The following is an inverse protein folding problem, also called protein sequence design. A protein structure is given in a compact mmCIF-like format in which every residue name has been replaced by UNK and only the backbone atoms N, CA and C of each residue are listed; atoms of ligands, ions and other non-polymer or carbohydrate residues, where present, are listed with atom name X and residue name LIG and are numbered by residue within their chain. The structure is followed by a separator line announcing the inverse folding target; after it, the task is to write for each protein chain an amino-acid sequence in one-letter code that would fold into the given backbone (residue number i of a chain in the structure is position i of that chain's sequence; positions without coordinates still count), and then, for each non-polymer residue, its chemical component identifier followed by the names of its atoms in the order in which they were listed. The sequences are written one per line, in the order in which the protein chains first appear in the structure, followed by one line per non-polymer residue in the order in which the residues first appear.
data_IF_960742017390
#
_entry.id   IF_960742017390
#
_cell.length_a   1.000
_cell.length_b   1.000
_cell.length_c   1.000
_cell.angle_alpha   90.00
_cell.angle_beta   90.00
_cell.angle_gamma   90.00
#
_symmetry.space_group_name_H-M   'P 1'
#
loop_
_entity.id
_entity.type
_entity.pdbx_description
1 polymer ?
#
# COMPACT_ATOMS: atom_id res chain seq x y z
N UNK A 1 -23.67 14.34 34.51
CA UNK A 1 -23.04 13.08 34.08
C UNK A 1 -23.26 13.24 32.01
N UNK A 2 -22.11 13.23 31.73
CA UNK A 2 -22.22 13.25 30.57
C UNK A 2 -22.43 11.50 29.94
N UNK A 3 -23.94 11.20 29.46
CA UNK A 3 -24.02 9.81 28.90
C UNK A 3 -22.99 9.48 27.82
N UNK A 4 -21.65 8.82 27.96
CA UNK A 4 -21.14 7.93 26.93
C UNK A 4 -22.04 7.43 25.92
N UNK A 5 -22.32 7.97 24.92
CA UNK A 5 -22.84 6.71 24.21
C UNK A 5 -21.91 5.41 23.58
N UNK A 6 -22.01 4.79 23.88
CA UNK A 6 -21.33 3.47 23.75
C UNK A 6 -21.31 3.54 21.56
N UNK A 7 -20.52 3.56 20.88
CA UNK A 7 -20.72 3.34 19.42
C UNK A 7 -20.94 1.55 19.88
N UNK A 8 -21.92 1.33 19.17
CA UNK A 8 -21.85 -0.25 18.70
C UNK A 8 -21.33 -0.81 18.07
N UNK A 9 -20.15 -1.59 17.89
CA UNK A 9 -19.57 -1.84 16.86
C UNK A 9 -20.82 -2.96 15.90
N UNK A 10 -20.59 -2.09 14.61
CA UNK A 10 -21.66 -2.71 13.98
C UNK A 10 -21.17 -4.34 13.11
N UNK A 11 -21.56 -5.09 13.78
CA UNK A 11 -21.75 -6.12 12.85
C UNK A 11 -21.85 -6.43 11.61
N UNK A 12 -20.32 -6.90 11.02
CA UNK A 12 -20.10 -7.16 10.16
C UNK A 12 -21.02 -8.43 9.74
N UNK A 13 -21.92 -7.67 8.58
CA UNK A 13 -23.34 -8.64 7.56
C UNK A 13 -22.17 -9.61 6.96
N UNK A 14 -22.75 -10.64 7.70
CA UNK A 14 -22.21 -12.63 6.87
C UNK A 14 -23.23 -12.38 5.67
N UNK A 15 -23.01 -11.49 5.23
CA UNK A 15 -24.46 -12.05 3.75
C UNK A 15 -23.93 -11.41 2.67
N UNK A 16 -22.49 -11.07 2.34
CA UNK A 16 -22.08 -11.11 0.98
C UNK A 16 -21.60 -12.30 0.70
N UNK A 17 -22.96 -12.52 -0.29
CA UNK A 17 -22.94 -13.66 -1.18
C UNK A 17 -22.38 -13.39 -2.35
N UNK A 18 -20.58 -13.64 -2.25
CA UNK A 18 -19.58 -13.83 -3.55
C UNK A 18 -20.13 -13.51 -4.31
N UNK A 19 -20.24 -11.74 -4.65
CA UNK A 19 -20.00 -11.41 -5.99
C UNK A 19 -18.81 -11.03 -6.22
N UNK A 20 -17.99 -11.72 -7.13
CA UNK A 20 -16.61 -11.43 -7.34
C UNK A 20 -16.06 -10.45 -7.84
N UNK A 21 -17.64 -9.57 -8.74
CA UNK A 21 -17.31 -7.93 -9.87
C UNK A 21 -16.40 -7.30 -8.87
N UNK A 22 -16.95 -7.01 -7.85
CA UNK A 22 -16.09 -6.16 -7.22
C UNK A 22 -14.48 -6.05 -7.09
N UNK A 23 -14.36 -7.63 -7.18
CA UNK A 23 -12.68 -7.87 -6.84
C UNK A 23 -11.56 -7.63 -8.39
N UNK A 24 -12.70 -7.38 -9.77
CA UNK A 24 -11.83 -7.64 -11.04
C UNK A 24 -11.36 -6.30 -11.25
N UNK A 25 -11.69 -5.03 -10.58
CA UNK A 25 -10.84 -3.98 -11.11
C UNK A 25 -10.16 -3.09 -9.86
N UNK A 26 -9.81 -4.05 -8.77
CA UNK A 26 -8.38 -3.39 -7.79
C UNK A 26 -7.40 -3.43 -8.36
N UNK A 27 -7.11 -2.32 -8.14
CA UNK A 27 -5.57 -2.16 -8.50
C UNK A 27 -4.69 -1.72 -6.77
N UNK A 28 -3.79 -1.52 -6.94
CA UNK A 28 -2.33 -1.24 -5.36
C UNK A 28 -2.49 0.41 -6.66
N UNK A 29 -2.62 1.47 -6.13
CA UNK A 29 -2.26 2.54 -6.22
C UNK A 29 -1.41 2.92 -6.16
N UNK A 30 -0.26 2.64 -5.59
CA UNK A 30 0.98 2.82 -5.27
C UNK A 30 2.34 1.87 -6.61
N UNK A 31 1.57 0.61 -7.06
CA UNK A 31 2.49 0.07 -8.10
C UNK A 31 2.02 -0.30 -9.61
N UNK A 32 0.83 0.53 -9.16
CA UNK A 32 -0.81 -0.06 -10.35
C UNK A 32 -0.71 -1.32 -11.06
N UNK A 33 -0.63 -2.43 -10.11
CA UNK A 33 -1.40 -4.21 -10.66
C UNK A 33 -1.78 -4.25 -9.62
N UNK A 34 -2.32 -5.83 -9.99
CA UNK A 34 -3.13 -6.23 -8.62
C UNK A 34 -2.75 -6.25 -7.47
N UNK A 35 -3.32 -6.03 -6.58
CA UNK A 35 -2.11 -6.18 -5.03
C UNK A 35 -1.67 -7.48 -4.86
N UNK A 36 -0.88 -7.71 -4.36
CA UNK A 36 -0.16 -9.06 -3.68
C UNK A 36 0.05 -9.11 -2.66
N UNK A 37 -0.48 -10.10 -1.53
CA UNK A 37 -0.99 -10.33 -0.29
C UNK A 37 -1.96 -9.07 0.04
N UNK A 38 -2.93 -8.88 -0.47
CA UNK A 38 -3.78 -7.52 -0.30
C UNK A 38 -3.64 -7.30 0.67
N UNK A 39 -3.75 -6.26 1.22
CA UNK A 39 -4.12 -5.02 2.42
C UNK A 39 -5.47 -4.09 2.18
N UNK A 40 -6.35 -3.97 2.77
CA UNK A 40 -6.80 -3.01 2.38
C UNK A 40 -6.49 -1.53 3.84
N UNK A 41 -6.42 -0.42 3.10
CA UNK A 41 -6.12 0.90 4.17
C UNK A 41 -8.03 0.96 4.76
N UNK A 42 -7.73 1.61 5.63
CA UNK A 42 -9.13 2.17 6.60
C UNK A 42 -8.93 3.73 6.15
N UNK A 43 -9.72 4.21 5.80
CA UNK A 43 -9.70 5.77 5.79
C UNK A 43 -10.73 6.40 6.23
N UNK A 44 -11.13 7.56 5.82
CA UNK A 44 -12.29 8.30 6.84
C UNK A 44 -13.52 8.21 6.21
N UNK A 45 -12.86 7.83 4.32
CA UNK A 45 -14.07 7.64 3.12
C UNK A 45 -14.55 6.62 3.52
N UNK A 46 -14.40 5.46 4.38
CA UNK A 46 -14.25 4.28 3.74
C UNK A 46 -16.32 3.75 3.83
N UNK A 47 -16.53 4.70 4.79
CA UNK A 47 -18.59 4.22 4.68
C UNK A 47 -18.69 4.72 3.36
N UNK A 48 -18.22 5.84 2.47
CA UNK A 48 -18.66 6.32 1.33
C UNK A 48 -18.19 5.42 -0.27
N UNK A 49 -17.39 4.42 0.70
CA UNK A 49 -17.15 3.16 -0.67
C UNK A 49 -15.40 3.26 -1.02
N UNK A 50 -14.73 4.23 -0.16
CA UNK A 50 -13.13 4.44 -0.64
C UNK A 50 -12.88 2.72 -0.05
N UNK A 51 -11.96 1.96 -1.26
CA UNK A 51 -11.82 0.59 -0.57
C UNK A 51 -9.83 0.88 -1.27
N UNK A 52 -9.13 1.29 -0.75
CA UNK A 52 -7.93 1.29 -1.21
C UNK A 52 -6.92 -0.03 -0.72
N UNK A 53 -6.69 -0.80 -1.87
CA UNK A 53 -6.20 -1.83 -1.69
C UNK A 53 -4.79 -1.89 -1.79
N UNK A 54 -3.88 -2.48 -1.17
CA UNK A 54 -2.38 -2.28 -1.29
C UNK A 54 -1.60 -3.26 -1.47
N UNK A 55 -0.14 -3.88 -1.84
CA UNK A 55 0.48 -4.79 -1.35
C UNK A 55 1.65 -4.56 -0.27
N UNK A 56 1.27 -6.13 0.33
CA UNK A 56 2.14 -6.69 1.28
C UNK A 56 2.59 -7.54 1.54
N UNK A 57 3.93 -7.23 0.99
CA UNK A 57 4.54 -8.44 0.70
C UNK A 57 6.22 -8.39 1.20
N UNK A 58 7.11 -8.82 0.59
CA UNK A 58 8.42 -8.60 1.63
C UNK A 58 9.37 -7.66 0.54
N UNK A 59 10.47 -7.63 1.05
CA UNK A 59 11.25 -6.22 0.08
C UNK A 59 12.02 -6.70 -1.36
N UNK A 60 12.06 -8.17 -1.45
CA UNK A 60 12.42 -8.72 -3.20
C UNK A 60 10.75 -8.13 -3.85
N UNK A 61 9.60 -7.21 -3.29
CA UNK A 61 8.74 -7.47 -4.26
C UNK A 61 8.68 -5.70 -3.95
N UNK A 62 7.24 -5.60 -4.94
CA UNK A 62 6.44 -4.11 -4.61
C UNK A 62 6.00 -4.84 -2.69
N UNK A 63 6.37 -3.81 -1.92
CA UNK A 63 6.56 -4.09 -0.71
C UNK A 63 5.58 -2.46 -0.48
N UNK A 64 4.22 -2.37 -0.85
CA UNK A 64 3.44 -0.98 -0.84
C UNK A 64 3.23 -0.39 0.02
N UNK A 65 2.87 -1.32 0.73
CA UNK A 65 2.67 -1.19 2.74
C UNK A 65 3.86 -0.59 3.26
N UNK A 66 4.94 -1.04 3.53
CA UNK A 66 6.17 -0.78 3.67
C UNK A 66 6.50 0.66 3.17
N UNK A 67 6.58 0.99 2.15
CA UNK A 67 6.74 2.46 1.42
C UNK A 67 5.64 3.55 1.96
N UNK A 68 4.70 2.89 1.83
CA UNK A 68 3.12 3.60 2.38
C UNK A 68 3.65 4.25 3.87
N UNK A 69 4.44 3.45 4.66
CA UNK A 69 4.66 3.19 6.45
C UNK A 69 5.58 4.74 6.48
N UNK A 70 6.41 4.37 5.39
CA UNK A 70 8.24 5.17 5.25
C UNK A 70 7.88 6.59 4.58
N UNK A 71 7.04 7.04 3.79
CA UNK A 71 7.02 7.66 3.35
C UNK A 71 6.13 8.85 4.24
N UNK A 72 5.41 8.62 4.93
CA UNK A 72 4.55 8.74 6.25
C UNK A 72 5.15 9.03 7.55
N UNK A 73 6.32 8.60 7.69
CA UNK A 73 7.07 8.29 8.83
C UNK A 73 6.00 7.80 10.10
N UNK A 74 5.27 6.51 9.65
CA UNK A 74 5.04 5.72 10.60
C UNK A 74 6.10 4.21 11.21
N UNK A 75 5.98 3.78 12.10
CA UNK A 75 7.22 2.62 12.03
C UNK A 75 7.09 1.26 11.40
N UNK A 76 8.07 0.86 11.17
CA UNK A 76 8.56 0.39 9.71
C UNK A 76 8.79 -0.99 10.12
N UNK A 77 8.65 -1.06 11.62
CA UNK A 77 9.27 -2.54 12.20
C UNK A 77 8.67 -3.29 13.24
N UNK A 78 7.11 -2.70 13.05
CA UNK A 78 5.65 -3.94 13.62
C UNK A 78 5.74 -5.12 12.94
N UNK A 79 6.83 -6.24 12.89
CA UNK A 79 6.23 -7.42 12.57
C UNK A 79 5.34 -7.94 12.98
N UNK A 80 4.06 -8.23 12.18
CA UNK A 80 3.38 -8.65 12.98
C UNK A 80 3.35 -9.96 13.15
N UNK A 81 3.06 -10.11 14.49
CA UNK A 81 3.76 -11.66 15.32
C UNK A 81 2.80 -12.39 14.86
N UNK A 82 2.94 -13.62 13.99
CA UNK A 82 2.77 -14.59 14.01
C UNK A 82 1.89 -15.60 14.85
N UNK A 83 0.85 -15.31 15.32
CA UNK A 83 0.20 -15.93 16.36
C UNK A 83 -0.89 -17.04 15.95
N UNK A 84 -0.63 -18.17 16.20
CA UNK A 84 -0.95 -19.32 16.32
C UNK A 84 -2.85 -18.87 17.05
N UNK A 85 -3.52 -18.76 16.56
CA UNK A 85 -5.16 -18.98 17.30
C UNK A 85 -5.63 -17.38 18.26
N UNK A 86 -6.14 -17.07 17.59
CA UNK A 86 -7.50 -16.12 17.90
C UNK A 86 -7.65 -15.45 16.73
N UNK A 87 -9.85 -15.53 16.70
CA UNK A 87 -9.92 -15.01 15.49
C UNK A 87 -10.58 -13.73 15.00
N UNK A 88 -10.19 -13.27 13.80
CA UNK A 88 -11.20 -12.41 12.85
C UNK A 88 -11.39 -10.38 13.76
N UNK A 89 -10.40 -10.05 13.20
CA UNK A 89 -10.36 -8.17 12.93
C UNK A 89 -9.59 -7.56 13.31
N UNK A 90 -8.34 -8.39 12.59
CA UNK A 90 -6.99 -7.91 12.40
C UNK A 90 -6.93 -5.92 12.56
N UNK A 91 -7.24 -5.48 12.92
CA UNK A 91 -7.12 -3.69 12.38
C UNK A 91 -6.07 -3.47 13.03
N UNK A 92 -4.60 -3.09 12.31
CA UNK A 92 -3.67 -2.18 12.38
C UNK A 92 -4.37 -0.84 13.02
N UNK A 93 -4.52 -0.40 14.18
CA UNK A 93 -4.50 1.31 14.28
C UNK A 93 -3.40 2.03 14.17
N UNK A 94 -3.85 3.18 13.49
CA UNK A 94 -2.48 4.05 13.73
C UNK A 94 -2.87 4.88 15.15
N UNK A 95 -1.44 4.75 15.79
CA UNK A 95 -1.91 5.56 17.04
C UNK A 95 -1.53 6.86 16.96
N UNK A 96 -2.80 7.81 17.76
CA UNK A 96 -2.87 9.08 17.07
C UNK A 96 -1.96 10.00 18.09
N UNK A 97 -0.15 10.32 17.74
CA UNK A 97 0.42 10.91 18.65
C UNK A 97 0.46 12.22 17.96
N UNK A 98 -0.24 12.51 16.63
CA UNK A 98 0.74 13.36 15.79
C UNK A 98 -0.83 13.86 14.94
N UNK A 99 -0.77 15.27 14.86
CA UNK A 99 -1.69 15.95 13.80
C UNK A 99 -2.22 15.23 12.30
N UNK A 100 -0.76 14.79 11.88
CA UNK A 100 -0.67 14.28 10.30
C UNK A 100 -0.59 12.52 10.61
N UNK A 101 -1.84 12.31 10.32
CA UNK A 101 -2.83 11.15 9.48
C UNK A 101 -2.04 10.99 8.06
N UNK A 102 -1.69 9.79 7.54
CA UNK A 102 -1.21 9.46 6.09
C UNK A 102 -2.80 9.79 5.41
N UNK A 103 -1.94 10.38 4.43
CA UNK A 103 -3.47 10.70 3.49
C UNK A 103 -3.58 9.14 2.35
N UNK A 104 -4.96 9.01 2.31
CA UNK A 104 -5.68 7.85 1.40
C UNK A 104 -5.26 8.08 0.15
N UNK A 105 -4.30 7.06 -0.62
CA UNK A 105 -3.70 7.19 -1.75
C UNK A 105 -4.73 7.55 -3.05
N UNK A 106 -6.47 7.05 -2.69
CA UNK A 106 -7.72 7.21 -3.25
C UNK A 106 -8.39 8.22 -3.12
N UNK A 107 -8.41 8.41 -1.75
CA UNK A 107 -9.20 9.77 -1.66
C UNK A 107 -8.92 10.99 -0.91
N UNK A 108 -7.45 10.65 -0.43
CA UNK A 108 -6.73 11.83 0.25
C UNK A 108 -7.42 12.04 1.94
N UNK A 109 -8.33 11.29 2.48
CA UNK A 109 -8.88 11.19 3.65
C UNK A 109 -7.87 10.71 4.38
N UNK A 110 -7.93 10.96 5.62
CA UNK A 110 -6.77 10.14 6.65
C UNK A 110 -7.35 8.79 6.89
N UNK A 111 -6.32 8.31 6.50
CA UNK A 111 -5.98 6.68 6.96
C UNK A 111 -5.77 6.14 8.35
N UNK A 112 -6.56 5.71 8.84
CA UNK A 112 -7.03 5.10 10.29
C UNK A 112 -6.38 3.74 10.81
N UNK A 113 -6.03 3.21 9.91
CA UNK A 113 -6.03 1.98 10.01
C UNK A 113 -5.21 1.06 8.66
N UNK A 114 -5.31 -0.73 8.75
CA UNK A 114 -5.35 -0.85 7.91
C UNK A 114 -5.54 -2.60 8.22
N UNK A 115 -6.73 -3.43 7.09
CA UNK A 115 -6.81 -4.88 7.50
C UNK A 115 -6.63 -5.64 6.44
N UNK A 116 -6.72 -6.70 7.02
CA UNK A 116 -6.60 -8.07 5.90
C UNK A 116 -7.94 -8.44 5.73
N UNK A 117 -8.34 -9.20 4.45
CA UNK A 117 -9.46 -9.50 3.95
C UNK A 117 -9.13 -10.60 3.28
N UNK A 118 -9.29 -11.65 3.84
CA UNK A 118 -8.77 -13.17 2.90
C UNK A 118 -9.32 -13.66 2.20
N UNK A 119 -10.83 -13.27 1.93
CA UNK A 119 -11.29 -14.01 0.46
C UNK A 119 -10.47 -12.54 -0.81
N UNK A 120 -10.30 -11.55 -0.32
CA UNK A 120 -9.86 -10.50 -1.40
C UNK A 120 -8.27 -10.91 -1.46
N UNK A 121 -7.39 -10.92 -0.42
CA UNK A 121 -6.27 -11.41 -0.99
C UNK A 121 -5.91 -13.06 -1.45
N UNK A 122 -6.88 -13.87 -1.29
CA UNK A 122 -6.95 -15.02 -1.76
C UNK A 122 -7.23 -15.04 -3.24
N UNK A 123 -8.53 -14.49 -3.69
CA UNK A 123 -8.54 -13.63 -5.32
C UNK A 123 -7.82 -13.08 -5.67
N UNK A 124 -7.33 -11.84 -5.41
CA UNK A 124 -6.10 -10.90 -6.12
C UNK A 124 -4.87 -11.76 -6.71
N UNK A 125 -4.07 -12.47 -5.82
CA UNK A 125 -3.18 -14.12 -5.08
C UNK A 125 -3.45 -14.34 -6.60
N UNK A 126 -4.60 -14.85 -6.77
CA UNK A 126 -5.03 -15.62 -8.07
C UNK A 126 -4.78 -15.21 -8.93
N UNK A 127 -4.51 -13.81 -9.41
CA UNK A 127 -4.66 -13.22 -10.52
C UNK A 127 -3.12 -13.23 -11.24
N UNK A 128 -2.82 -13.77 -12.43
CA UNK A 128 -1.43 -14.05 -13.35
C UNK A 128 -1.16 -12.86 -13.87
N UNK A 129 0.04 -12.63 -13.76
CA UNK A 129 0.94 -11.50 -14.63
C UNK A 129 2.64 -12.27 -14.45
N UNK A 130 3.11 -10.92 -15.38
CA UNK A 130 4.34 -11.70 -16.04
C UNK A 130 5.67 -11.31 -14.48
N UNK A 131 6.45 -11.42 -14.70
CA UNK A 131 8.07 -12.04 -14.23
C UNK A 131 8.50 -10.22 -13.72
N UNK A 132 8.70 -9.60 -12.95
CA UNK A 132 9.33 -8.29 -12.82
C UNK A 132 10.68 -8.18 -13.41
N UNK A 133 11.72 -9.32 -13.30
CA UNK A 133 12.72 -9.30 -13.94
C UNK A 133 12.57 -9.32 -15.45
N UNK A 134 13.54 -8.00 -15.97
CA UNK A 134 14.14 -7.46 -17.10
C UNK A 134 14.39 -8.49 -18.31
N UNK A 135 13.72 -8.74 -18.90
CA UNK A 135 13.97 -10.11 -20.43
C UNK A 135 13.53 -11.58 -19.92
N UNK A 136 12.18 -11.59 -18.80
CA UNK A 136 12.20 -12.49 -18.29
C UNK A 136 10.36 -12.84 -18.87
N UNK A 137 10.27 -13.53 -19.31
CA UNK A 137 8.34 -14.01 -19.93
C UNK A 137 7.74 -15.26 -19.07
N UNK A 138 8.35 -15.57 -18.09
CA UNK A 138 7.30 -16.34 -17.14
C UNK A 138 6.28 -15.47 -16.62
N UNK A 139 4.91 -16.70 -16.56
CA UNK A 139 3.72 -15.92 -16.24
C UNK A 139 3.07 -17.13 -15.14
N UNK A 140 3.18 -16.28 -14.02
CA UNK A 140 2.47 -17.34 -13.05
C UNK A 140 0.96 -16.29 -12.14
N UNK A 141 0.53 -16.78 -10.83
CA UNK A 141 0.09 -15.98 -9.87
C UNK A 141 1.23 -15.88 -8.67
N UNK A 142 0.62 -15.62 -7.84
CA UNK A 142 1.73 -15.02 -6.68
C UNK A 142 2.58 -15.94 -6.11
N UNK A 143 2.46 -16.92 -5.82
CA UNK A 143 3.18 -17.93 -5.55
C UNK A 143 4.17 -18.82 -6.44
N UNK A 144 3.29 -19.10 -7.42
CA UNK A 144 4.19 -19.72 -8.72
C UNK A 144 5.45 -18.10 -8.90
N UNK A 145 5.20 -17.01 -8.81
CA UNK A 145 5.90 -16.12 -9.32
C UNK A 145 6.77 -16.27 -8.37
N UNK A 146 6.68 -16.43 -7.11
CA UNK A 146 7.51 -16.14 -5.35
C UNK A 146 8.14 -17.33 -5.99
N UNK A 147 8.36 -18.78 -5.94
CA UNK A 147 8.81 -19.80 -6.15
C UNK A 147 10.18 -19.46 -7.65
N UNK A 148 8.92 -18.40 -8.33
CA UNK A 148 9.96 -18.22 -9.70
C UNK A 148 10.81 -17.20 -9.58
N UNK A 149 10.67 -16.73 -8.71
CA UNK A 149 11.74 -16.01 -8.64
C UNK A 149 12.84 -16.04 -7.66
N UNK A 150 12.78 -16.62 -6.60
CA UNK A 150 13.75 -17.48 -5.43
C UNK A 150 14.63 -18.40 -6.48
N UNK A 151 14.14 -18.88 -7.07
CA UNK A 151 14.84 -19.93 -8.07
C UNK A 151 15.57 -19.75 -9.50
N UNK A 152 15.00 -18.58 -10.11
CA UNK A 152 15.60 -17.98 -11.40
C UNK A 152 16.43 -16.46 -11.16
N UNK A 153 16.07 -15.95 -10.18
CA UNK A 153 16.39 -14.53 -9.53
C UNK A 153 15.95 -14.44 -8.67
N UNK A 154 17.18 -15.29 -7.85
CA UNK A 154 17.49 -14.76 -6.34
C UNK A 154 18.30 -13.58 -6.05
N UNK A 155 19.08 -12.78 -6.68
CA UNK A 155 19.65 -11.82 -6.28
C UNK A 155 18.62 -10.39 -7.27
N UNK A 156 17.57 -10.70 -7.61
CA UNK A 156 16.47 -9.72 -7.96
C UNK A 156 16.11 -8.77 -7.11
N UNK A 157 16.16 -7.60 -7.25
CA UNK A 157 15.89 -6.58 -6.35
C UNK A 157 15.00 -5.40 -7.01
N UNK A 158 13.74 -5.88 -7.33
CA UNK A 158 13.09 -4.66 -8.38
C UNK A 158 12.81 -3.37 -7.75
N UNK A 159 12.56 -4.06 -6.53
CA UNK A 159 11.98 -2.70 -5.63
C UNK A 159 13.53 -1.19 -4.91
N UNK A 160 14.40 -1.82 -5.60
CA UNK A 160 15.83 -1.09 -4.78
C UNK A 160 15.98 -0.16 -6.56
N UNK A 161 16.18 1.08 -5.83
CA UNK A 161 15.71 2.15 -6.70
C UNK A 161 17.25 2.57 -6.94
N UNK A 162 17.86 2.56 -8.17
CA UNK A 162 19.39 2.61 -8.95
C UNK A 162 19.91 3.82 -8.39
N UNK A 163 20.95 3.41 -7.67
CA UNK A 163 22.02 4.71 -7.21
C UNK A 163 22.19 6.00 -8.18
N UNK A 164 22.46 5.64 -9.39
CA UNK A 164 22.19 6.43 -10.52
C UNK A 164 21.19 7.22 -10.88
N UNK A 165 20.07 6.66 -11.08
CA UNK A 165 18.53 7.61 -11.01
C UNK A 165 18.43 8.30 -10.13
N UNK A 166 18.41 8.05 -8.55
CA UNK A 166 18.09 8.78 -7.34
C UNK A 166 19.55 10.20 -7.58
N UNK A 167 20.57 10.04 -8.39
CA UNK A 167 21.52 11.15 -7.89
C UNK A 167 20.96 12.38 -9.40
N UNK A 168 20.48 11.25 -10.54
CA UNK A 168 20.05 12.30 -11.22
C UNK A 168 18.68 12.99 -10.92
N UNK A 169 17.70 12.49 -10.22
CA UNK A 169 16.66 13.35 -9.70
C UNK A 169 17.15 14.06 -8.76
N UNK A 170 17.94 13.76 -7.87
CA UNK A 170 18.29 14.80 -6.80
C UNK A 170 18.79 16.38 -7.28
N UNK A 171 19.53 15.84 -8.68
CA UNK A 171 20.68 17.13 -9.26
C UNK A 171 19.30 17.91 -10.02
N UNK A 172 18.23 17.16 -10.53
CA UNK A 172 17.05 17.69 -11.47
C UNK A 172 16.10 18.39 -10.15
N UNK A 173 15.65 17.88 -8.95
CA UNK A 173 15.07 18.89 -7.78
C UNK A 173 15.67 20.09 -7.52
N UNK A 174 17.41 19.66 -7.04
CA UNK A 174 17.80 20.78 -6.80
C UNK A 174 18.18 22.38 -8.12
N UNK A 175 17.73 21.59 -9.39
CA UNK A 175 17.76 22.90 -10.98
C UNK A 175 16.56 23.58 -10.65
N UNK A 176 15.65 22.91 -10.00
CA UNK A 176 13.98 22.97 -9.90
C UNK A 176 13.86 23.98 -8.72
N UNK A 177 14.60 23.90 -7.63
CA UNK A 177 14.57 24.50 -6.64
C UNK A 177 15.06 26.11 -6.43
N UNK A 178 16.13 26.02 -7.40
CA UNK A 178 17.12 27.46 -7.94
C UNK A 178 16.34 27.80 -8.75
N UNK A 179 15.64 27.30 -9.74
CA UNK A 179 14.66 28.12 -10.62
C UNK A 179 13.18 28.91 -10.21
N UNK A 180 12.77 27.77 -9.19
CA UNK A 180 11.94 28.78 -8.44
C UNK A 180 12.36 29.69 -7.46
N UNK A 181 13.29 29.57 -6.88
CA UNK A 181 14.07 30.59 -6.13
C UNK A 181 13.51 32.24 -7.47
N UNK A 182 14.50 31.82 -8.39
CA UNK A 182 15.02 32.99 -9.05
C UNK A 182 13.73 33.46 -9.64
N UNK A 183 12.73 32.53 -9.94
CA UNK A 183 11.40 33.08 -10.57
C UNK A 183 10.85 34.10 -9.98
N UNK A 184 10.81 33.46 -8.30
CA UNK A 184 10.39 34.15 -6.94
C UNK A 184 11.02 35.51 -7.02
N UNK A 185 11.91 35.93 -7.30
CA UNK A 185 12.47 37.11 -7.23
C UNK A 185 12.85 37.61 -8.35
N UNK A 186 12.34 37.36 -9.26
CA UNK A 186 11.77 38.07 -10.55
C UNK A 186 10.41 38.86 -10.47
N UNK A 187 9.67 37.37 -9.72
CA UNK A 187 8.18 38.34 -9.68
C UNK A 187 8.09 38.85 -8.60
N UNK A 188 9.14 39.55 -7.65
CA UNK A 188 8.96 40.11 -6.65
C UNK A 188 9.84 41.61 -7.27
N UNK A 189 10.89 41.81 -8.16
CA UNK A 189 11.31 42.84 -8.77
C UNK A 189 10.28 43.60 -9.43
N UNK A 190 9.89 45.27 -9.02
CA UNK A 190 8.80 45.92 -9.48
C UNK A 190 9.06 46.36 -10.72
#
# INVERSE_FOLDING_TARGET
MVKKKVVKAGSFDLDAKLDKSWMEDITCPICLDFPHNAVLLRCTSYEKGCRPFICDTDQSRSNCLERFKGAHGLPTNMKVPSFNGAPLDSIHIISSNTTDRPACPLCRGDVIGWVVIDEARLHLNQKKRCCEESCCSYVGNFHELQKHTQQKHPNSRPSEIDPARRVDWENFQQSSDIIDVLSTIHAQVP
#
